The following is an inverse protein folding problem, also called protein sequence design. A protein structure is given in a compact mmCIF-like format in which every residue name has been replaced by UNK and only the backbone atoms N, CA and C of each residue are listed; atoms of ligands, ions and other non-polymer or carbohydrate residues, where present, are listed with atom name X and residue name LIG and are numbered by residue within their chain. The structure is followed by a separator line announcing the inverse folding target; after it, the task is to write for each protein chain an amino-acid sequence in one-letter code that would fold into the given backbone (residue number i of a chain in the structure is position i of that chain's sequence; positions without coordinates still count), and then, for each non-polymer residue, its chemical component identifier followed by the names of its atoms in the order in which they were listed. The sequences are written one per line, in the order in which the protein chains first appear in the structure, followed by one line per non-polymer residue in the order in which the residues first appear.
data_IF_991196929104
#
_entry.id   IF_991196929104
#
_cell.length_a   1.000
_cell.length_b   1.000
_cell.length_c   1.000
_cell.angle_alpha   90.00
_cell.angle_beta   90.00
_cell.angle_gamma   90.00
#
_symmetry.space_group_name_H-M   'P 1'
#
loop_
_entity.id
_entity.type
_entity.pdbx_description
1 polymer ?
#
# COMPACT_ATOMS: atom_id res chain seq x y z
N UNK A 1 10.22 -8.66 -13.48
CA UNK A 1 9.01 -7.62 -13.13
C UNK A 1 9.75 -6.39 -13.43
N UNK A 2 9.11 -5.62 -14.31
CA UNK A 2 9.48 -4.82 -15.14
C UNK A 2 9.01 -3.26 -14.60
N UNK A 3 10.08 -2.64 -14.22
CA UNK A 3 10.12 -1.46 -12.97
C UNK A 3 9.20 -0.32 -13.94
N UNK A 4 9.68 0.14 -14.79
CA UNK A 4 8.64 1.29 -15.72
C UNK A 4 7.32 1.17 -15.56
N UNK A 5 6.76 -0.30 -16.24
CA UNK A 5 5.42 -0.17 -16.28
C UNK A 5 4.98 -0.25 -15.04
N UNK A 6 5.58 -1.02 -13.64
CA UNK A 6 5.13 -1.09 -11.99
C UNK A 6 5.37 0.13 -11.69
N UNK A 7 6.31 0.96 -12.37
CA UNK A 7 5.71 2.30 -11.59
C UNK A 7 4.45 3.32 -12.02
N UNK A 8 4.19 3.14 -13.58
CA UNK A 8 3.30 3.92 -14.27
C UNK A 8 1.93 2.96 -13.58
N UNK A 9 1.88 2.18 -13.04
CA UNK A 9 0.20 1.36 -12.75
C UNK A 9 0.31 1.74 -11.01
N UNK A 10 1.46 1.99 -10.51
CA UNK A 10 0.99 2.38 -9.33
C UNK A 10 0.65 4.40 -9.39
N UNK A 11 0.88 4.85 -10.17
CA UNK A 11 0.76 6.38 -10.78
C UNK A 11 -0.88 6.35 -11.04
N UNK A 12 -0.93 5.17 -11.59
CA UNK A 12 -2.75 5.22 -12.11
C UNK A 12 -3.37 4.90 -10.71
N UNK A 13 -2.84 4.42 -9.83
CA UNK A 13 -3.71 3.67 -8.66
C UNK A 13 -3.50 5.22 -7.80
N UNK A 14 -2.97 5.76 -7.58
CA UNK A 14 -2.32 7.39 -6.57
C UNK A 14 -3.80 8.48 -7.35
N UNK A 15 -3.24 8.50 -8.74
CA UNK A 15 -4.42 9.32 -9.49
C UNK A 15 -5.76 8.79 -9.08
N UNK A 16 -6.15 7.42 -9.35
CA UNK A 16 -7.43 7.13 -8.97
C UNK A 16 -7.87 7.42 -7.67
N UNK A 17 -7.02 7.11 -6.40
CA UNK A 17 -7.07 7.77 -4.89
C UNK A 17 -7.19 9.22 -5.18
N UNK A 18 -6.63 10.04 -6.03
CA UNK A 18 -6.95 11.15 -5.59
C UNK A 18 -8.21 11.67 -6.72
N UNK A 19 -8.29 11.15 -7.42
CA UNK A 19 -10.11 11.40 -8.34
C UNK A 19 -11.34 10.84 -7.35
N UNK A 20 -10.51 9.76 -6.42
CA UNK A 20 -11.95 8.92 -5.54
C UNK A 20 -11.93 10.40 -4.76
N UNK A 21 -11.13 11.02 -3.82
CA UNK A 21 -10.56 11.87 -2.78
C UNK A 21 -11.73 12.74 -2.98
N UNK A 22 -11.60 13.62 -4.27
CA UNK A 22 -12.19 14.58 -4.64
C UNK A 22 -13.54 14.19 -5.12
N UNK A 23 -14.03 13.14 -5.01
CA UNK A 23 -15.61 13.13 -5.63
C UNK A 23 -16.30 12.60 -4.30
N UNK A 24 -15.97 12.04 -3.61
CA UNK A 24 -16.82 11.50 -1.76
C UNK A 24 -16.59 12.79 -1.46
N UNK A 25 -18.19 12.61 -0.82
CA UNK A 25 -18.70 13.97 -0.29
C UNK A 25 -17.82 14.15 1.16
N UNK A 26 -17.71 15.29 1.90
CA UNK A 26 -17.08 15.48 2.72
C UNK A 26 -17.69 14.84 3.91
N UNK A 27 -19.27 14.76 4.33
CA UNK A 27 -19.89 14.18 5.07
C UNK A 27 -19.67 12.87 5.37
N UNK A 28 -19.44 12.18 4.16
CA UNK A 28 -19.77 10.37 4.24
C UNK A 28 -18.12 10.17 4.25
N UNK A 29 -16.99 11.12 4.95
CA UNK A 29 -15.50 10.59 4.30
C UNK A 29 -15.18 9.70 5.37
N UNK A 30 -15.83 10.24 6.74
CA UNK A 30 -15.33 9.68 8.13
C UNK A 30 -16.63 8.59 8.74
N UNK A 31 -17.25 8.44 8.06
CA UNK A 31 -18.52 8.17 8.21
C UNK A 31 -18.51 6.60 8.62
N UNK A 32 -18.32 5.57 9.14
CA UNK A 32 -17.94 4.14 9.47
C UNK A 32 -19.70 3.54 9.74
N UNK A 33 -19.69 2.57 8.39
CA UNK A 33 -20.48 1.79 7.74
C UNK A 33 -21.12 1.04 9.10
N UNK A 34 -22.68 0.53 9.07
CA UNK A 34 -22.94 -0.04 9.75
C UNK A 34 -22.92 -1.34 10.24
N UNK A 35 -22.29 -2.13 9.70
CA UNK A 35 -21.83 -3.61 9.56
C UNK A 35 -20.02 -3.29 10.24
N UNK A 36 -19.63 -2.14 10.46
CA UNK A 36 -18.24 -2.16 11.60
C UNK A 36 -17.22 -1.93 10.73
N UNK A 37 -17.15 -2.13 9.31
CA UNK A 37 -15.89 -2.11 8.88
C UNK A 37 -15.88 -0.86 8.64
N UNK A 38 -14.30 -0.73 8.32
CA UNK A 38 -13.60 0.51 7.57
C UNK A 38 -14.74 1.65 7.00
N UNK A 39 -14.11 2.61 7.30
CA UNK A 39 -14.68 4.40 6.47
C UNK A 39 -13.69 4.53 5.75
N UNK A 40 -14.35 5.69 4.58
CA UNK A 40 -13.17 6.30 3.87
C UNK A 40 -11.99 6.56 4.45
N UNK A 41 -12.04 7.27 5.33
CA UNK A 41 -10.90 7.75 5.99
C UNK A 41 -9.82 7.05 6.94
N UNK A 42 -10.28 5.67 7.15
CA UNK A 42 -9.74 5.08 7.62
C UNK A 42 -9.09 3.72 6.50
N UNK A 43 -9.74 3.42 5.61
CA UNK A 43 -8.86 2.89 4.42
C UNK A 43 -7.96 3.56 3.93
N UNK A 44 -7.70 5.17 3.35
CA UNK A 44 -6.80 6.21 3.06
C UNK A 44 -5.83 6.06 4.52
N UNK A 45 -5.96 6.04 5.49
CA UNK A 45 -4.95 6.32 6.42
C UNK A 45 -4.09 4.76 6.54
N UNK A 46 -5.08 3.57 7.11
CA UNK A 46 -4.07 2.26 6.20
C UNK A 46 -3.35 2.41 4.85
N UNK A 47 -3.99 2.67 3.76
CA UNK A 47 -3.24 2.52 2.34
C UNK A 47 -1.93 3.16 2.27
N UNK A 48 -2.21 4.60 2.75
CA UNK A 48 -0.83 5.62 2.31
C UNK A 48 0.20 5.29 3.31
N UNK A 49 -0.30 5.17 4.57
CA UNK A 49 0.90 4.65 5.41
C UNK A 49 1.21 3.81 5.67
N UNK A 50 0.46 2.31 4.91
CA UNK A 50 1.36 1.28 4.25
C UNK A 50 1.93 1.55 3.11
N UNK A 51 1.97 2.71 2.41
CA UNK A 51 2.83 3.01 1.11
C UNK A 51 4.04 3.05 1.41
N UNK A 52 3.71 4.17 2.57
CA UNK A 52 5.09 4.79 3.26
C UNK A 52 6.13 4.21 3.52
N UNK A 53 5.34 3.44 4.31
CA UNK A 53 6.42 2.21 5.08
C UNK A 53 7.15 1.19 4.02
N UNK A 54 6.18 0.56 3.22
CA UNK A 54 6.68 -0.04 1.87
C UNK A 54 8.09 1.07 1.41
N UNK A 55 7.55 2.17 0.82
CA UNK A 55 8.40 2.48 -0.12
C UNK A 55 9.93 2.91 0.58
N UNK A 56 9.57 3.02 2.26
CA UNK A 56 10.93 2.79 3.46
C UNK A 56 11.57 1.68 3.52
N UNK A 57 10.87 0.46 3.37
CA UNK A 57 11.65 -1.03 3.64
C UNK A 57 12.24 -0.92 2.01
N UNK A 58 11.56 -0.49 0.77
CA UNK A 58 12.10 -0.74 -0.58
C UNK A 58 13.51 0.15 -0.38
N UNK A 59 13.61 1.16 0.00
CA UNK A 59 14.66 2.29 0.03
C UNK A 59 15.94 1.87 0.54
N UNK A 60 15.32 1.34 1.83
CA UNK A 60 16.63 0.94 2.83
C UNK A 60 17.53 -0.75 1.83
N UNK A 61 16.45 -1.40 1.12
CA UNK A 61 16.99 -2.62 0.48
C UNK A 61 17.34 -2.33 -0.74
N UNK A 62 16.87 -1.37 -1.56
CA UNK A 62 18.09 -0.63 -2.54
C UNK A 62 19.30 -0.28 -1.98
N UNK A 63 19.28 0.58 -1.25
CA UNK A 63 20.94 1.08 -0.57
C UNK A 63 21.43 0.14 -0.02
N UNK A 64 21.26 -1.49 0.28
CA UNK A 64 21.78 -2.63 1.31
C UNK A 64 21.88 -2.31 2.24
N UNK A 65 21.25 -1.48 2.77
CA UNK A 65 20.95 -1.56 4.64
C UNK A 65 19.60 -2.18 4.98
N UNK A 66 19.36 -2.95 4.50
CA UNK A 66 18.38 -4.32 5.00
C UNK A 66 19.57 -5.78 5.29
N UNK A 67 18.64 -6.02 6.23
CA UNK A 67 19.24 -7.65 6.68
C UNK A 67 19.67 -8.00 5.35
N UNK A 68 21.48 -8.83 5.88
CA UNK A 68 21.69 -10.14 4.17
C UNK A 68 21.04 -11.74 4.54
N UNK A 69 20.11 -11.85 3.75
CA UNK A 69 19.51 -13.41 4.24
C UNK A 69 19.22 -14.48 2.46
N UNK A 70 19.25 -15.46 2.69
CA UNK A 70 18.67 -16.22 1.46
C UNK A 70 17.22 -16.51 1.72
N UNK A 71 16.70 -16.09 2.94
CA UNK A 71 15.16 -16.50 3.83
C UNK A 71 14.91 -15.23 2.07
N UNK A 72 13.54 -15.92 1.85
CA UNK A 72 12.84 -14.95 0.81
C UNK A 72 11.41 -15.07 1.19
N UNK A 73 10.28 -14.84 -0.03
CA UNK A 73 9.00 -14.80 0.28
C UNK A 73 8.27 -16.31 1.26
N UNK A 74 7.42 -16.40 1.47
CA UNK A 74 6.31 -17.33 2.20
C UNK A 74 5.48 -17.33 1.07
N UNK A 75 5.10 -18.69 1.02
CA UNK A 75 4.17 -19.17 -0.31
C UNK A 75 3.01 -18.72 0.05
N UNK A 76 2.16 -18.04 0.96
CA UNK A 76 1.06 -16.67 0.58
C UNK A 76 1.90 -15.39 0.00
N UNK A 77 2.87 -15.15 0.52
CA UNK A 77 3.41 -13.88 0.10
C UNK A 77 4.33 -14.13 -1.97
N UNK A 78 4.30 -15.32 -2.01
CA UNK A 78 4.75 -15.71 -3.59
C UNK A 78 3.58 -15.51 -4.20
N UNK A 79 2.29 -16.10 -4.07
CA UNK A 79 1.28 -16.31 -4.58
C UNK A 79 1.10 -15.04 -4.69
N UNK A 80 0.49 -14.06 -3.73
CA UNK A 80 0.18 -12.75 -3.40
C UNK A 80 0.80 -11.88 -4.83
N UNK A 81 2.15 -12.14 -4.55
CA UNK A 81 2.93 -10.99 -5.49
C UNK A 81 2.65 -11.53 -7.25
N UNK A 82 2.76 -12.70 -7.20
CA UNK A 82 2.85 -13.20 -8.93
C UNK A 82 1.37 -12.99 -9.44
N UNK A 83 0.37 -13.20 -8.67
CA UNK A 83 -1.19 -13.49 -8.97
C UNK A 83 -1.70 -11.56 -8.99
N UNK A 84 -0.85 -11.00 -8.79
CA UNK A 84 -1.49 -9.39 -7.99
C UNK A 84 -2.87 -9.47 -7.21
N UNK A 85 -2.28 -10.62 -6.33
CA UNK A 85 -3.63 -10.56 -5.22
C UNK A 85 -3.35 -10.41 -3.66
N UNK A 86 -4.02 -10.18 -3.27
CA UNK A 86 -4.53 -9.90 -1.27
C UNK A 86 -5.69 -11.03 -0.48
N UNK A 87 -4.62 -11.81 0.03
CA UNK A 87 -5.30 -12.93 0.65
C UNK A 87 -6.80 -11.78 1.56
N UNK A 88 -7.88 -12.15 1.82
CA UNK A 88 -8.36 -12.20 3.24
C UNK A 88 -8.36 -11.82 3.66
N UNK A 89 -8.35 -11.08 4.49
CA UNK A 89 -8.39 -10.72 6.14
C UNK A 89 -9.43 -9.87 6.49
N UNK A 90 -10.25 -10.09 7.46
CA UNK A 90 -11.28 -9.31 7.95
C UNK A 90 -10.71 -8.19 8.23
N UNK A 91 -10.87 -6.94 8.11
CA UNK A 91 -9.87 -5.51 8.16
C UNK A 91 -11.18 -5.51 9.72
N UNK A 92 -10.89 -5.77 10.38
CA UNK A 92 -11.30 -4.75 11.67
C UNK A 92 -10.44 -4.06 12.20
N UNK A 93 -11.01 -2.74 12.83
CA UNK A 93 -10.09 -1.40 13.33
C UNK A 93 -9.04 -2.10 14.66
N UNK A 94 -9.32 -3.44 15.11
CA UNK A 94 -8.90 -3.84 16.04
C UNK A 94 -7.55 -4.86 15.29
N UNK A 95 -7.67 -5.38 13.91
CA UNK A 95 -6.58 -6.36 13.59
C UNK A 95 -5.13 -5.67 13.34
N UNK A 96 -5.36 -4.23 12.78
CA UNK A 96 -4.67 -3.34 12.00
C UNK A 96 -3.40 -3.66 12.97
N UNK A 97 -1.93 -4.11 12.47
CA UNK A 97 -0.83 -3.55 12.78
C UNK A 97 -0.40 -2.39 13.23
N UNK A 98 -0.64 -1.42 12.26
CA UNK A 98 -0.68 0.36 11.93
C UNK A 98 -1.49 0.59 12.71
N UNK A 99 -1.51 1.61 13.62
CA UNK A 99 -2.74 2.57 14.21
C UNK A 99 -3.39 3.37 12.88
N UNK A 100 -4.63 2.73 12.44
CA UNK A 100 -5.89 3.42 11.88
C UNK A 100 -6.56 4.69 12.32
N UNK A 101 -6.24 5.42 11.99
CA UNK A 101 -6.99 6.88 12.44
C UNK A 101 -8.11 7.05 11.54
N UNK A 102 -9.12 8.00 12.11
CA UNK A 102 -9.74 9.01 10.63
C UNK A 102 -9.22 9.96 10.44
N UNK A 103 -8.96 9.77 9.10
CA UNK A 103 -7.85 11.22 8.26
C UNK A 103 -9.28 12.25 7.92
N UNK A 104 -8.58 13.43 7.69
CA UNK A 104 -9.36 14.58 7.12
C UNK A 104 -8.99 14.23 5.92
N UNK A 105 -9.46 14.47 4.44
CA UNK A 105 -9.38 14.94 3.71
C UNK A 105 -8.20 15.60 3.24
N UNK A 106 -8.16 16.66 3.52
CA UNK A 106 -6.73 17.69 3.83
C UNK A 106 -5.22 16.12 3.88
N UNK A 107 -5.63 15.71 5.20
CA UNK A 107 -4.41 14.63 5.47
C UNK A 107 -4.10 13.37 4.50
N UNK A 108 -5.26 13.16 4.30
CA UNK A 108 -5.12 12.09 2.90
C UNK A 108 -4.80 12.88 1.74
N UNK A 109 -5.27 13.78 0.77
CA UNK A 109 -4.26 14.62 0.15
C UNK A 109 -2.69 15.01 0.22
N UNK A 110 -2.28 15.17 1.56
CA UNK A 110 -0.75 15.31 2.33
C UNK A 110 -0.36 14.38 1.80
N UNK A 111 -0.75 13.39 2.59
CA UNK A 111 -0.39 11.61 1.92
C UNK A 111 -0.08 11.33 0.89
N UNK A 112 -0.64 11.51 0.25
CA UNK A 112 -0.80 11.19 -1.33
C UNK A 112 0.15 11.45 -2.06
N UNK A 113 0.49 12.83 -2.13
CA UNK A 113 1.74 14.27 -2.55
C UNK A 113 3.12 12.94 -1.66
N UNK A 114 2.75 12.78 -0.40
CA UNK A 114 3.89 12.22 0.03
C UNK A 114 4.25 10.80 -0.11
N UNK A 115 3.68 9.85 -0.74
CA UNK A 115 3.50 8.85 -1.51
C UNK A 115 4.02 9.15 -3.09
N UNK A 116 3.78 9.81 -3.59
CA UNK A 116 4.27 10.46 -5.10
C UNK A 116 5.89 10.39 -4.90
N UNK A 117 6.25 11.39 -4.09
CA UNK A 117 7.30 11.98 -3.54
C UNK A 117 8.23 10.95 -3.42
N UNK A 118 8.11 10.13 -2.60
CA UNK A 118 8.92 8.81 -2.25
C UNK A 118 8.99 7.79 -3.08
N UNK A 119 7.78 7.72 -4.08
CA UNK A 119 7.57 6.80 -5.07
C UNK A 119 9.39 7.70 -6.26
N UNK A 120 8.91 8.59 -6.40
CA UNK A 120 10.18 9.32 -7.27
C UNK A 120 11.34 8.97 -6.69
N UNK A 121 11.57 9.72 -5.57
CA UNK A 121 13.17 9.06 -5.05
C UNK A 121 14.01 8.11 -5.10
N UNK A 122 13.08 6.63 -5.20
CA UNK A 122 13.33 5.18 -4.79
C UNK A 122 13.49 4.50 -6.61
N UNK A 123 12.65 4.94 -7.54
CA UNK A 123 12.29 4.36 -8.53
C UNK A 123 13.58 3.71 -9.31
N UNK A 124 14.32 4.35 -9.36
CA UNK A 124 15.54 4.30 -10.42
C UNK A 124 16.55 3.47 -9.06
N UNK A 125 16.10 3.39 -8.19
CA UNK A 125 17.35 2.91 -7.15
C UNK A 125 16.79 1.14 -6.98
N UNK A 126 15.90 0.70 -7.76
CA UNK A 126 15.35 -0.24 -7.38
C UNK A 126 15.94 -1.51 -8.27
N UNK A 127 15.80 -1.13 -9.57
CA UNK A 127 16.39 -1.91 -10.60
C UNK A 127 17.95 -2.39 -10.06
N UNK A 128 19.15 -2.05 -9.47
CA UNK A 128 20.33 -2.35 -9.58
C UNK A 128 20.22 -3.06 -8.04
N UNK A 129 19.58 -2.86 -7.07
CA UNK A 129 18.95 -3.57 -5.76
C UNK A 129 19.50 -4.83 -5.71
N UNK A 130 20.46 -4.52 -4.18
CA UNK A 130 21.21 -5.92 -4.11
C UNK A 130 19.92 -6.79 -3.50
N UNK A 131 19.80 -8.34 -4.48
CA UNK A 131 18.95 -9.25 -4.24
C UNK A 131 18.59 -10.06 -2.90
N UNK A 132 20.23 -10.27 -2.00
CA UNK A 132 19.86 -10.59 -0.72
C UNK A 132 19.66 -9.79 0.43
N UNK A 133 19.74 -8.37 0.00
CA UNK A 133 19.03 -6.83 0.92
C UNK A 133 17.61 -7.32 1.31
N UNK A 134 17.15 -7.72 2.24
CA UNK A 134 15.94 -7.90 2.51
C UNK A 134 15.16 -7.89 4.30
N UNK A 135 14.01 -7.35 4.29
CA UNK A 135 13.06 -7.14 5.20
C UNK A 135 11.96 -7.81 5.09
N UNK A 136 11.65 -8.12 6.71
CA UNK A 136 10.51 -8.61 6.78
C UNK A 136 9.06 -7.67 6.59
N UNK A 137 8.59 -9.20 6.11
CA UNK A 137 6.96 -8.47 5.75
C UNK A 137 6.40 -9.46 6.74
N UNK A 138 5.28 -9.06 7.71
CA UNK A 138 4.64 -9.77 8.67
C UNK A 138 3.73 -11.22 8.39
N UNK A 139 3.51 -11.21 7.17
CA UNK A 139 2.76 -11.87 6.53
C UNK A 139 3.84 -12.51 5.24
N UNK A 140 4.55 -11.88 4.36
CA UNK A 140 5.07 -12.34 3.23
C UNK A 140 6.50 -12.87 3.13
N UNK A 141 6.78 -12.98 4.45
CA UNK A 141 8.57 -13.21 4.88
C UNK A 141 9.03 -11.60 4.67
N UNK A 142 10.72 -12.85 3.55
CA UNK A 142 11.35 -11.82 3.63
C UNK A 142 11.64 -11.43 2.27
N UNK A 143 11.48 -9.86 2.33
CA UNK A 143 11.43 -9.22 0.96
C UNK A 143 12.60 -8.66 0.19
N UNK A 144 12.82 -8.42 -1.04
CA UNK A 144 13.35 -7.37 -1.12
C UNK A 144 13.36 -5.76 -1.91
N UNK A 145 13.93 -5.19 -2.50
CA UNK A 145 13.30 -3.74 -3.38
C UNK A 145 12.63 -3.81 -4.13
N UNK A 146 12.59 -4.48 -5.16
CA UNK A 146 11.82 -4.97 -6.01
C UNK A 146 10.59 -5.48 -5.81
N UNK A 147 10.30 -6.69 -4.48
CA UNK A 147 9.05 -7.35 -3.94
C UNK A 147 8.15 -6.19 -3.43
N UNK A 148 9.37 -5.35 -1.89
CA UNK A 148 8.68 -4.25 -2.00
C UNK A 148 7.41 -3.58 -3.26
N UNK A 149 8.09 -3.15 -4.00
CA UNK A 149 7.56 -2.15 -4.97
C UNK A 149 6.82 -2.49 -5.22
N UNK A 150 7.16 -4.01 -5.71
CA UNK A 150 5.36 -4.77 -6.32
C UNK A 150 4.29 -5.17 -5.44
N UNK A 151 4.75 -5.19 -4.18
CA UNK A 151 4.09 -5.16 -3.21
C UNK A 151 2.82 -3.84 -2.74
N UNK A 152 3.80 -2.73 -2.83
CA UNK A 152 2.65 -1.25 -2.92
C UNK A 152 2.02 -0.97 -4.33
N UNK A 153 2.03 -1.89 -5.25
CA UNK A 153 1.23 -1.90 -6.38
C UNK A 153 -0.11 -2.66 -5.78
N UNK A 154 0.35 -3.94 -5.51
CA UNK A 154 -0.45 -5.13 -5.41
C UNK A 154 -1.80 -4.41 -4.40
N UNK A 155 -0.72 -3.81 -3.42
CA UNK A 155 -1.72 -2.71 -1.90
C UNK A 155 -2.82 -2.17 -2.51
N UNK A 156 -2.61 -1.20 -3.30
CA UNK A 156 -2.92 -0.37 -3.73
C UNK A 156 -3.92 -0.53 -4.48
N UNK A 157 -3.86 -1.29 -5.33
CA UNK A 157 -4.55 -1.95 -6.28
C UNK A 157 -5.93 -2.52 -5.75
N UNK A 158 -5.60 -3.60 -4.52
CA UNK A 158 -6.69 -4.15 -3.52
C UNK A 158 -7.59 -3.13 -2.80
N UNK A 159 -6.89 -2.04 -2.53
CA UNK A 159 -7.47 -1.34 -1.23
C UNK A 159 -8.63 -0.37 -2.32
N UNK A 160 -8.12 -0.37 -3.33
CA UNK A 160 -9.27 0.71 -4.57
C UNK A 160 -10.35 -0.40 -4.48
N UNK A 161 -10.38 -1.50 -4.49
CA UNK A 161 -11.50 -2.55 -4.47
C UNK A 161 -12.19 -2.51 -2.98
N UNK A 162 -11.84 -1.46 -1.90
CA UNK A 162 -12.44 -1.51 -0.76
C UNK A 162 -13.06 0.02 -0.84
N UNK A 163 -12.75 0.56 -1.15
CA UNK A 163 -13.14 2.33 -1.55
C UNK A 163 -14.09 1.84 -1.89
N UNK A 164 -14.30 1.13 -3.19
CA UNK A 164 -15.70 1.28 -4.45
C UNK A 164 -16.42 0.44 -2.99
N UNK A 165 -16.79 -0.20 -2.74
CA UNK A 165 -17.41 -1.36 -1.50
C UNK A 165 -17.91 -0.27 -0.88
N UNK A 166 -17.30 1.00 -0.40
CA UNK A 166 -18.07 1.31 0.95
C UNK A 166 -18.97 2.16 0.64
N UNK A 167 -18.77 2.70 -0.86
CA UNK A 167 -20.33 3.32 -1.32
C UNK A 167 -21.47 3.19 -1.27
N UNK A 168 -21.72 1.61 -1.82
CA UNK A 168 -22.89 0.59 -1.39
C UNK A 168 -23.01 0.38 -0.23
N UNK A 169 -22.44 0.43 0.87
CA UNK A 169 -22.93 0.28 2.40
C UNK A 169 -22.79 1.34 2.84
N UNK A 170 -23.11 2.82 2.21
CA UNK A 170 -23.34 4.14 2.83
C UNK A 170 -24.50 4.43 2.51
N UNK A 171 -25.18 4.03 1.25
CA UNK A 171 -26.71 4.47 0.55
C UNK A 171 -27.07 3.39 1.57
#
# INVERSE_FOLDING_TARGET
MKIPPTRKAIDEALDTYRALLDTIPDDQFDITPRDGSWSYAEVYSHILQATIGSTIAAERCANGTCGSTREGLTLVGRLALSLNYMPKVKATAEGAKIPVKKLTKEEARNLLIKCRGRLDTITDKIKDAPPHSKFKHSRFGMMNAAQWFKFILVHLKHHLRQVDRISSKLA
#
